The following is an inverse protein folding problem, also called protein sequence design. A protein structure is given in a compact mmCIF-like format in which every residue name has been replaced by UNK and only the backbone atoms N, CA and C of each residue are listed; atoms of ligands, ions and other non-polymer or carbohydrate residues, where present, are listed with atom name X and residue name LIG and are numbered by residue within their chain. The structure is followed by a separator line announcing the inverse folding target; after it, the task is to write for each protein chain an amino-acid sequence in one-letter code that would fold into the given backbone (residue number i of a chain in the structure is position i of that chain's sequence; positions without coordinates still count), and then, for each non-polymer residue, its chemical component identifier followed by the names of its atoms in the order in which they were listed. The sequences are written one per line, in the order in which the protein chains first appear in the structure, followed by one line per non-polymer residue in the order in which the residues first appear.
data_IF_969826538648
#
_entry.id   IF_969826538648
#
_cell.length_a   1.000
_cell.length_b   1.000
_cell.length_c   1.000
_cell.angle_alpha   90.00
_cell.angle_beta   90.00
_cell.angle_gamma   90.00
#
_symmetry.space_group_name_H-M   'P 1'
#
loop_
_entity.id
_entity.type
_entity.pdbx_description
1 polymer ?
#
# COMPACT_ATOMS: atom_id res chain seq x y z
N UNK A 1 29.65 -4.42 66.27
CA UNK A 1 29.25 -3.41 67.71
C UNK A 1 30.53 -1.65 67.34
N UNK A 2 29.91 -0.95 67.84
CA UNK A 2 30.36 0.56 68.29
C UNK A 2 30.57 1.31 67.11
N UNK A 3 29.64 2.13 66.65
CA UNK A 3 30.08 3.38 67.19
C UNK A 3 31.06 4.52 66.74
N UNK A 4 31.49 5.37 66.50
CA UNK A 4 31.49 6.48 66.77
C UNK A 4 31.23 7.68 65.89
N UNK A 5 30.71 8.82 66.05
CA UNK A 5 30.30 10.08 65.54
C UNK A 5 30.99 11.11 65.82
N UNK A 6 31.58 12.15 65.67
CA UNK A 6 32.05 13.85 65.51
C UNK A 6 32.82 13.93 64.58
N UNK A 7 32.24 15.46 63.97
CA UNK A 7 31.26 16.74 63.82
C UNK A 7 31.47 17.81 62.60
N UNK A 8 31.05 18.15 62.18
CA UNK A 8 30.79 19.80 61.70
C UNK A 8 32.09 20.07 60.43
N UNK A 9 31.55 20.85 59.10
CA UNK A 9 31.68 21.80 58.49
C UNK A 9 32.90 22.31 58.31
N UNK A 10 32.80 23.27 57.02
CA UNK A 10 32.24 23.96 56.34
C UNK A 10 32.33 24.09 55.04
N UNK A 11 31.33 24.32 54.09
CA UNK A 11 30.98 25.14 52.63
C UNK A 11 32.36 24.99 51.68
N UNK A 12 31.79 24.24 50.71
CA UNK A 12 33.34 24.72 49.08
C UNK A 12 32.00 25.05 48.45
N UNK A 13 31.82 25.88 47.56
CA UNK A 13 31.18 26.64 46.56
C UNK A 13 31.34 25.39 45.26
N UNK A 14 30.10 24.65 45.06
CA UNK A 14 30.05 24.29 43.98
C UNK A 14 29.55 24.83 42.49
N UNK A 15 30.73 25.04 41.88
CA UNK A 15 30.96 25.90 40.79
C UNK A 15 29.72 25.66 39.26
N UNK A 16 29.03 26.47 38.90
CA UNK A 16 28.28 26.69 38.08
C UNK A 16 28.92 26.46 36.48
N UNK A 17 28.68 24.58 36.52
CA UNK A 17 29.20 24.47 34.95
C UNK A 17 27.69 25.08 33.88
N UNK A 18 27.92 25.87 33.17
CA UNK A 18 26.83 26.57 31.87
C UNK A 18 27.23 25.23 31.07
N UNK A 19 26.66 23.79 30.82
CA UNK A 19 26.79 23.10 30.06
C UNK A 19 25.87 24.23 29.05
N UNK A 20 27.12 24.72 28.03
CA UNK A 20 25.85 25.21 26.65
C UNK A 20 25.37 24.15 25.75
N UNK A 21 24.05 23.69 25.89
CA UNK A 21 23.34 22.92 25.02
C UNK A 21 23.56 23.20 23.95
N UNK A 22 24.35 22.17 23.16
CA UNK A 22 24.43 22.10 21.50
C UNK A 22 22.73 21.69 21.13
N UNK A 23 22.51 22.46 20.76
CA UNK A 23 21.01 22.61 19.95
C UNK A 23 21.47 21.29 18.48
N UNK A 24 22.01 19.66 18.82
CA UNK A 24 21.51 19.09 18.00
C UNK A 24 20.35 19.63 17.13
N UNK A 25 20.27 19.53 15.79
CA UNK A 25 19.72 19.97 14.85
C UNK A 25 18.61 18.63 14.33
N UNK A 26 17.63 17.96 15.51
CA UNK A 26 17.36 16.36 15.10
C UNK A 26 16.61 16.94 13.82
N UNK A 27 17.48 16.10 12.59
CA UNK A 27 17.01 16.40 11.06
C UNK A 27 15.54 15.75 11.39
N UNK A 28 15.07 16.62 11.05
CA UNK A 28 13.33 15.96 10.71
C UNK A 28 13.27 14.89 9.65
N UNK A 29 11.96 14.33 9.88
CA UNK A 29 12.20 13.26 9.42
C UNK A 29 12.05 13.18 7.54
N UNK A 30 13.21 12.41 6.54
CA UNK A 30 13.12 12.27 5.64
C UNK A 30 12.30 12.85 5.05
N UNK A 31 12.20 14.19 4.28
CA UNK A 31 10.92 14.04 3.00
C UNK A 31 10.80 13.06 2.36
N UNK A 32 9.58 12.33 2.33
CA UNK A 32 9.53 11.03 1.17
C UNK A 32 9.90 11.78 0.11
N UNK A 33 10.27 11.35 -0.84
CA UNK A 33 10.78 11.59 -2.27
C UNK A 33 8.87 11.58 -2.52
N UNK A 34 8.76 12.20 -3.33
CA UNK A 34 7.65 12.81 -4.14
C UNK A 34 7.34 12.33 -5.36
N UNK A 35 8.37 11.07 -5.70
CA UNK A 35 8.61 10.79 -6.73
C UNK A 35 7.88 9.90 -7.14
N UNK A 36 7.00 10.39 -8.08
CA UNK A 36 6.30 9.63 -9.54
C UNK A 36 5.14 9.05 -8.59
N UNK A 37 3.93 8.86 -8.00
CA UNK A 37 2.88 8.81 -8.17
C UNK A 37 2.09 9.24 -9.71
N UNK A 38 2.78 8.45 -10.67
CA UNK A 38 1.52 8.77 -12.24
C UNK A 38 0.45 7.44 -11.69
N UNK A 39 -1.10 7.92 -12.23
CA UNK A 39 -2.55 7.22 -11.45
C UNK A 39 -2.45 7.62 -9.97
N UNK A 40 -3.61 7.81 -9.87
CA UNK A 40 -4.22 7.45 -8.40
C UNK A 40 -4.19 6.65 -7.98
N UNK A 41 -4.44 6.38 -6.82
CA UNK A 41 -4.97 4.94 -6.24
C UNK A 41 -5.52 5.25 -5.03
N UNK A 42 -6.75 3.66 -4.50
CA UNK A 42 -7.60 3.90 -3.69
C UNK A 42 -7.33 2.61 -2.89
N UNK A 43 -7.16 2.09 -1.93
CA UNK A 43 -7.36 1.30 -0.66
C UNK A 43 -9.37 0.80 -0.76
N UNK A 44 -9.65 -0.22 -0.87
CA UNK A 44 -11.13 -0.32 -0.64
C UNK A 44 -11.00 -1.41 0.43
N UNK A 45 -11.81 -0.88 1.31
CA UNK A 45 -11.87 -1.98 2.63
C UNK A 45 -13.27 -2.07 2.96
N UNK A 46 -14.71 -1.51 2.50
CA UNK A 46 -15.79 -2.05 2.58
C UNK A 46 -15.90 -3.63 1.69
N UNK A 47 -16.75 -4.19 2.88
CA UNK A 47 -16.44 -5.61 2.19
C UNK A 47 -17.14 -6.16 0.68
N UNK A 48 -18.27 -5.14 0.95
CA UNK A 48 -19.36 -5.07 -0.54
C UNK A 48 -18.40 -4.74 -1.60
N UNK A 49 -18.12 -3.52 -1.50
CA UNK A 49 -16.99 -3.29 -2.91
C UNK A 49 -15.67 -3.83 -3.05
N UNK A 50 -15.48 -4.32 -1.91
CA UNK A 50 -14.41 -5.28 -2.21
C UNK A 50 -14.66 -6.53 -2.89
N UNK A 51 -15.34 -7.45 -2.60
CA UNK A 51 -16.03 -8.44 -3.47
C UNK A 51 -16.01 -7.62 -4.76
N UNK A 52 -16.98 -6.63 -5.37
CA UNK A 52 -17.23 -6.26 -6.15
C UNK A 52 -15.90 -5.96 -7.31
N UNK A 53 -15.04 -5.13 -6.67
CA UNK A 53 -13.76 -5.21 -7.17
C UNK A 53 -13.00 -6.70 -7.77
N UNK A 54 -13.25 -7.32 -6.79
CA UNK A 54 -12.73 -8.62 -7.70
C UNK A 54 -13.66 -9.49 -8.80
N UNK A 55 -14.94 -9.01 -8.84
CA UNK A 55 -16.12 -9.34 -9.71
C UNK A 55 -15.67 -9.32 -10.83
N UNK A 56 -14.62 -9.81 -11.28
CA UNK A 56 -14.09 -9.37 -12.76
C UNK A 56 -14.87 -9.80 -13.85
N UNK A 57 -15.82 -9.38 -14.91
CA UNK A 57 -16.47 -10.02 -16.02
C UNK A 57 -15.77 -10.85 -17.53
N UNK A 58 -14.24 -10.28 -17.45
CA UNK A 58 -13.43 -10.33 -18.79
C UNK A 58 -12.27 -11.18 -18.92
N UNK A 59 -12.14 -11.05 -17.05
CA UNK A 59 -10.99 -11.84 -17.14
C UNK A 59 -10.95 -12.39 -15.24
N UNK A 60 -9.55 -13.21 -15.32
CA UNK A 60 -9.46 -14.38 -14.21
C UNK A 60 -9.46 -13.35 -13.12
N UNK A 61 -9.83 -13.88 -12.01
CA UNK A 61 -9.41 -13.14 -10.46
C UNK A 61 -9.48 -13.66 -9.80
N UNK A 62 -9.19 -14.04 -7.98
CA UNK A 62 -9.23 -14.40 -7.02
C UNK A 62 -10.90 -14.58 -6.46
N UNK A 63 -11.24 -13.67 -7.05
CA UNK A 63 -12.43 -13.75 -6.43
C UNK A 63 -13.64 -14.11 -7.35
N UNK A 64 -13.81 -14.53 -8.66
CA UNK A 64 -14.03 -15.21 -9.59
C UNK A 64 -14.06 -17.02 -9.76
N UNK A 65 -12.85 -17.20 -8.53
CA UNK A 65 -12.87 -19.15 -8.27
C UNK A 65 -13.49 -19.23 -6.40
N UNK A 66 -14.71 -19.84 -6.75
CA UNK A 66 -15.85 -20.37 -5.43
C UNK A 66 -14.69 -20.60 -4.40
N UNK A 67 -14.53 -20.03 -3.42
CA UNK A 67 -13.86 -20.55 -2.14
C UNK A 67 -12.16 -19.96 -1.92
N UNK A 68 -12.06 -19.82 -2.93
CA UNK A 68 -10.53 -19.21 -3.25
C UNK A 68 -10.19 -17.84 -2.62
N UNK A 69 -10.74 -17.07 -2.35
CA UNK A 69 -10.91 -16.17 -1.24
C UNK A 69 -11.74 -16.27 0.62
N UNK A 70 -11.32 -16.18 1.18
CA UNK A 70 -11.79 -16.64 2.39
C UNK A 70 -12.35 -15.89 3.62
N UNK A 71 -11.71 -14.17 2.89
CA UNK A 71 -11.80 -13.19 3.60
C UNK A 71 -11.23 -11.68 2.73
N UNK A 72 -11.25 -10.86 3.79
CA UNK A 72 -11.22 -9.42 3.21
C UNK A 72 -10.50 -8.88 4.28
N UNK A 73 -9.42 -8.10 4.08
CA UNK A 73 -8.54 -7.10 4.90
C UNK A 73 -8.20 -5.74 4.48
N UNK A 74 -7.75 -5.02 5.48
CA UNK A 74 -7.18 -3.58 5.22
C UNK A 74 -5.75 -3.88 5.11
N UNK A 75 -5.23 -3.53 4.09
CA UNK A 75 -3.55 -3.01 4.01
C UNK A 75 -3.12 -2.07 4.72
N UNK A 76 -1.98 -2.30 5.27
CA UNK A 76 -1.58 -1.18 5.94
C UNK A 76 -0.63 -0.27 4.92
N UNK A 77 -0.07 0.97 5.30
CA UNK A 77 0.06 1.87 4.58
C UNK A 77 1.24 1.68 3.69
N UNK A 78 2.49 1.19 4.81
CA UNK A 78 3.92 0.55 4.52
C UNK A 78 3.39 -0.60 3.61
N UNK A 79 2.42 -2.06 3.44
CA UNK A 79 2.24 -2.62 2.80
C UNK A 79 1.67 -2.19 1.46
N UNK A 80 1.13 -1.33 1.09
CA UNK A 80 0.74 -0.18 0.15
C UNK A 80 1.87 0.32 -0.39
N UNK A 81 2.92 0.86 -0.08
CA UNK A 81 4.32 1.78 -0.29
C UNK A 81 4.68 0.82 -0.60
N UNK A 82 4.88 -0.72 -0.16
CA UNK A 82 6.01 -1.76 -0.82
C UNK A 82 5.22 -2.14 -2.22
N UNK A 83 4.02 -2.50 -2.40
CA UNK A 83 3.34 -2.73 -3.12
C UNK A 83 3.83 -1.80 -4.81
N UNK A 84 3.43 -0.74 -4.18
CA UNK A 84 3.73 0.73 -4.78
C UNK A 84 4.62 1.04 -5.68
N UNK A 85 6.01 0.25 -4.72
CA UNK A 85 7.52 0.43 -5.16
C UNK A 85 7.86 -0.55 -6.24
N UNK A 86 7.17 -1.82 -5.97
CA UNK A 86 7.40 -2.54 -7.14
C UNK A 86 6.75 -3.03 -8.83
N UNK A 87 5.91 -1.94 -8.66
CA UNK A 87 4.92 -1.47 -9.84
C UNK A 87 5.54 -1.80 -11.25
N UNK A 88 6.94 -1.36 -11.37
CA UNK A 88 7.98 -0.89 -12.13
C UNK A 88 8.45 -2.20 -12.70
N UNK A 89 8.35 -3.62 -11.75
CA UNK A 89 8.40 -4.92 -12.31
C UNK A 89 7.77 -5.10 -12.91
N UNK A 90 6.79 -5.02 -13.13
CA UNK A 90 5.56 -5.10 -14.50
C UNK A 90 6.11 -4.43 -15.50
N UNK A 91 6.79 -3.48 -15.49
CA UNK A 91 6.70 -2.59 -16.87
C UNK A 91 7.09 -3.39 -18.37
N UNK A 92 7.59 -4.32 -18.08
CA UNK A 92 7.46 -5.56 -19.82
C UNK A 92 6.61 -5.70 -19.95
N UNK A 93 5.58 -6.16 -19.26
CA UNK A 93 3.83 -6.35 -19.73
C UNK A 93 3.01 -5.52 -19.58
N UNK A 94 3.17 -4.24 -18.67
CA UNK A 94 2.42 -3.65 -18.71
C UNK A 94 3.33 -1.99 -18.89
N UNK A 95 3.33 -1.36 -20.26
CA UNK A 95 4.09 -0.22 -20.38
C UNK A 95 3.21 0.98 -20.07
N UNK A 96 4.14 1.70 -19.12
CA UNK A 96 3.90 2.43 -18.41
C UNK A 96 2.73 2.37 -17.40
N UNK A 97 3.36 1.42 -16.56
CA UNK A 97 2.53 0.85 -15.58
C UNK A 97 1.75 1.65 -14.31
N UNK A 98 2.91 2.69 -14.16
CA UNK A 98 2.38 3.83 -13.61
C UNK A 98 1.50 4.44 -13.68
N UNK A 99 1.39 4.72 -14.72
CA UNK A 99 0.29 5.65 -15.54
C UNK A 99 -0.91 5.90 -14.77
N UNK A 100 -1.42 4.14 -14.81
CA UNK A 100 -2.68 3.79 -14.55
C UNK A 100 -3.42 4.07 -13.00
N UNK A 101 -5.12 4.53 -13.18
CA UNK A 101 -5.47 4.51 -12.07
C UNK A 101 -5.55 3.20 -11.24
N UNK A 102 -5.60 2.81 -9.90
CA UNK A 102 -5.83 1.92 -9.19
C UNK A 102 -6.24 1.25 -8.23
N UNK A 103 -7.43 0.57 -7.78
CA UNK A 103 -7.85 -0.07 -6.67
C UNK A 103 -7.10 -1.00 -6.47
N UNK A 104 -7.10 -1.20 -4.47
CA UNK A 104 -6.63 -2.67 -4.03
C UNK A 104 -7.25 -2.87 -2.72
N UNK A 105 -7.37 -4.12 -3.20
CA UNK A 105 -7.89 -4.91 -2.00
C UNK A 105 -7.36 -5.84 -1.02
N UNK A 106 -7.16 -6.29 -0.21
CA UNK A 106 -6.59 -7.05 0.91
C UNK A 106 -7.59 -8.14 0.72
N UNK A 107 -7.52 -9.14 0.37
CA UNK A 107 -7.82 -10.31 0.47
C UNK A 107 -6.84 -11.65 1.18
N UNK A 108 -7.45 -12.27 1.57
CA UNK A 108 -7.08 -13.70 2.57
C UNK A 108 -7.59 -14.69 1.54
N UNK A 109 -6.48 -15.70 1.11
CA UNK A 109 -6.35 -16.67 0.31
C UNK A 109 -5.24 -17.84 1.22
N UNK A 110 -5.80 -19.27 1.19
CA UNK A 110 -5.17 -20.32 1.34
C UNK A 110 -4.17 -20.08 2.78
N UNK A 111 -4.60 -19.19 3.68
CA UNK A 111 -3.94 -18.81 4.98
C UNK A 111 -2.98 -17.50 4.71
N UNK A 112 -2.76 -16.79 3.50
CA UNK A 112 -2.16 -15.70 3.18
C UNK A 112 -2.99 -14.65 2.90
N UNK A 113 -2.18 -13.57 3.23
CA UNK A 113 -2.54 -12.18 3.02
C UNK A 113 -2.04 -11.93 2.07
N UNK A 114 -3.13 -10.85 0.76
CA UNK A 114 -2.93 -10.85 -0.80
C UNK A 114 -3.06 -9.48 -0.61
N UNK A 115 -2.50 -8.73 -1.70
CA UNK A 115 -3.48 -7.74 -2.33
C UNK A 115 -3.91 -7.54 -3.93
N UNK A 116 -5.32 -7.69 -4.40
CA UNK A 116 -5.21 -7.40 -5.45
C UNK A 116 -5.32 -6.40 -5.92
N UNK A 117 -4.75 -6.04 -7.36
CA UNK A 117 -4.91 -5.08 -8.05
C UNK A 117 -6.02 -5.22 -9.05
N UNK A 118 -6.96 -3.96 -9.15
CA UNK A 118 -7.36 -3.73 -10.57
C UNK A 118 -7.22 -2.02 -10.57
N UNK A 119 -6.52 -2.42 -11.66
CA UNK A 119 -6.11 -0.47 -12.72
C UNK A 119 -6.40 -0.22 -14.03
N UNK A 120 -6.77 0.76 -14.28
CA UNK A 120 -7.41 0.98 -15.28
C UNK A 120 -6.99 2.55 -15.48
N UNK A 121 -7.35 3.03 -17.15
CA UNK A 121 -7.22 4.58 -17.31
C UNK A 121 -9.35 4.61 -17.39
N UNK A 122 -9.68 5.41 -16.70
CA UNK A 122 -11.00 6.76 -17.01
C UNK A 122 -10.89 7.72 -17.63
N UNK A 123 -11.50 7.91 -18.28
CA UNK A 123 -12.04 9.62 -18.58
C UNK A 123 -12.15 10.59 -17.12
N UNK A 124 -11.70 11.63 -17.17
CA UNK A 124 -11.77 12.23 -16.08
C UNK A 124 -13.51 12.60 -15.99
N UNK A 125 -14.27 12.48 -16.87
CA UNK A 125 -15.87 13.09 -16.87
C UNK A 125 -16.22 11.69 -16.61
N UNK A 126 -16.22 10.27 -15.92
CA UNK A 126 -16.76 9.57 -15.97
C UNK A 126 -17.71 9.49 -15.15
N UNK A 127 -18.05 10.16 -14.02
CA UNK A 127 -18.66 10.49 -12.91
C UNK A 127 -18.21 9.56 -11.84
N UNK A 128 -17.58 8.43 -11.91
CA UNK A 128 -17.25 6.88 -11.21
C UNK A 128 -16.66 7.96 -10.01
N UNK A 129 -16.98 6.99 -8.88
CA UNK A 129 -15.97 7.65 -7.57
C UNK A 129 -15.11 6.48 -6.95
N UNK A 130 -13.84 5.82 -7.51
CA UNK A 130 -13.43 4.97 -7.88
C UNK A 130 -12.60 4.80 -6.04
N UNK A 131 -12.83 5.69 -5.05
CA UNK A 131 -13.23 5.21 -3.37
C UNK A 131 -14.06 4.71 -3.13
N UNK A 132 -14.96 4.70 -3.82
CA UNK A 132 -16.38 4.52 -3.26
C UNK A 132 -17.11 3.35 -3.82
N UNK A 133 -16.73 2.94 -5.01
CA UNK A 133 -17.26 2.09 -6.28
C UNK A 133 -16.29 1.52 -7.03
N UNK A 134 -16.48 -0.18 -7.40
CA UNK A 134 -15.65 -0.69 -7.96
C UNK A 134 -15.68 -0.73 -9.33
N UNK A 135 -14.89 -0.53 -9.98
CA UNK A 135 -14.08 0.08 -11.63
C UNK A 135 -14.31 -1.85 -11.97
N UNK A 136 -15.69 -1.88 -12.71
CA UNK A 136 -15.85 -2.56 -13.37
C UNK A 136 -16.05 -2.97 -15.02
N UNK A 137 -15.31 -3.13 -15.64
CA UNK A 137 -15.83 -3.05 -16.83
C UNK A 137 -14.89 -4.14 -17.22
N UNK A 138 -15.71 -4.69 -18.59
CA UNK A 138 -15.76 -5.78 -19.09
C UNK A 138 -14.61 -5.53 -20.55
N UNK A 139 -15.02 -4.86 -21.45
CA UNK A 139 -14.13 -5.11 -22.65
C UNK A 139 -13.57 -3.61 -22.49
N UNK A 140 -11.81 -3.21 -22.80
CA UNK A 140 -10.88 -2.66 -22.65
C UNK A 140 -9.57 -2.96 -23.05
N UNK A 141 -9.26 -4.30 -22.99
CA UNK A 141 -7.95 -4.92 -23.36
C UNK A 141 -7.11 -4.36 -22.51
N UNK A 142 -5.81 -3.94 -22.90
CA UNK A 142 -4.27 -3.59 -22.27
C UNK A 142 -5.17 -2.76 -21.03
N UNK A 143 -6.35 -1.49 -21.39
CA UNK A 143 -6.22 -0.53 -20.77
C UNK A 143 -6.99 -0.79 -19.24
N UNK A 144 -6.84 -1.91 -19.36
CA UNK A 144 -7.83 -2.60 -17.73
C UNK A 144 -6.79 -3.49 -17.30
N UNK A 145 -6.60 -3.87 -16.14
CA UNK A 145 -5.72 -5.16 -15.68
C UNK A 145 -5.77 -5.21 -14.28
N UNK A 146 -5.41 -6.49 -13.78
CA UNK A 146 -5.50 -6.87 -12.64
C UNK A 146 -4.22 -8.04 -12.16
N UNK A 147 -3.54 -7.84 -10.97
CA UNK A 147 -2.32 -8.51 -10.83
C UNK A 147 -2.85 -8.97 -9.26
N UNK A 148 -1.78 -9.55 -8.42
CA UNK A 148 -1.65 -10.17 -7.28
C UNK A 148 -0.76 -9.89 -6.67
N UNK A 149 -0.22 -9.34 -5.66
CA UNK A 149 0.89 -8.41 -5.01
C UNK A 149 0.95 -9.38 -3.37
N UNK A 150 2.10 -10.31 -3.46
CA UNK A 150 2.35 -10.97 -2.38
C UNK A 150 3.26 -9.36 -1.20
N UNK A 151 3.01 -9.60 -0.08
CA UNK A 151 3.34 -8.92 0.73
C UNK A 151 4.38 -9.07 1.38
N UNK A 152 4.39 -10.75 2.09
CA UNK A 152 5.55 -11.31 2.40
C UNK A 152 6.50 -11.88 1.24
N UNK A 153 6.44 -11.82 0.61
CA UNK A 153 7.22 -12.08 -0.44
C UNK A 153 7.78 -11.11 -1.41
N UNK A 154 6.96 -10.34 -1.67
CA UNK A 154 7.59 -8.82 -2.25
C UNK A 154 7.36 -8.70 -3.73
N UNK A 155 6.28 -9.77 -3.86
CA UNK A 155 6.29 -10.59 -5.86
C UNK A 155 4.73 -10.16 -6.23
N UNK A 156 4.55 -9.72 -7.73
CA UNK A 156 3.73 -9.63 -8.39
C UNK A 156 3.57 -11.15 -8.85
N UNK A 157 2.30 -11.91 -9.19
CA UNK A 157 1.38 -13.18 -9.41
C UNK A 157 0.16 -12.57 -10.30
N UNK A 158 0.05 -13.49 -11.26
CA UNK A 158 -1.86 -13.69 -11.90
C UNK A 158 -1.91 -11.86 -12.60
N UNK A 159 -0.49 -11.47 -13.07
CA UNK A 159 -0.83 -10.20 -14.14
C UNK A 159 -2.29 -11.06 -15.29
N UNK A 160 -3.00 -10.24 -15.40
CA UNK A 160 -4.35 -10.63 -16.42
C UNK A 160 -4.88 -9.29 -16.76
N UNK A 161 -4.93 -9.29 -18.41
CA UNK A 161 -5.81 -8.07 -19.02
C UNK A 161 -7.25 -8.58 -19.29
N UNK A 162 -8.12 -7.34 -19.47
CA UNK A 162 -9.24 -7.80 -20.06
C UNK A 162 -9.18 -8.33 -21.16
N UNK A 163 -10.59 -8.41 -21.22
CA UNK A 163 -10.48 -9.07 -22.97
C UNK A 163 -10.72 -7.89 -24.31
N UNK A 164 -10.29 -7.71 -25.42
CA UNK A 164 -10.06 -6.92 -26.28
C UNK A 164 -11.72 -6.40 -26.90
N UNK A 165 -11.75 -5.67 -27.28
CA UNK A 165 -12.63 -5.22 -27.89
C UNK A 165 -12.95 -5.71 -29.66
N UNK A 166 -13.61 -7.30 -29.29
CA UNK A 166 -14.01 -8.13 -30.79
C UNK A 166 -13.45 -9.74 -30.22
N UNK A 167 -14.31 -10.27 -29.86
CA UNK A 167 -13.87 -11.81 -30.06
C UNK A 167 -13.05 -12.40 -31.20
N UNK A 168 -12.96 -13.90 -31.11
CA UNK A 168 -11.82 -14.00 -31.66
C UNK A 168 -10.95 -13.64 -32.82
#
# INVERSE_FOLDING_TARGET
MNRCTRLLLPTAAIALAAVLGACTTTRGPASVPTAERTGQSWVVTRPIIAAQVLDTCSRPSPGREAGRVSGYWAPSRQQIDQLEAQLSSLESQVPKVLDFDRQYVGIESAGKRLIYINAFHLPDDSGINPAREAIRVCDGGTQFWGAVFDPASNTFSELQFNGGFGGP
#
